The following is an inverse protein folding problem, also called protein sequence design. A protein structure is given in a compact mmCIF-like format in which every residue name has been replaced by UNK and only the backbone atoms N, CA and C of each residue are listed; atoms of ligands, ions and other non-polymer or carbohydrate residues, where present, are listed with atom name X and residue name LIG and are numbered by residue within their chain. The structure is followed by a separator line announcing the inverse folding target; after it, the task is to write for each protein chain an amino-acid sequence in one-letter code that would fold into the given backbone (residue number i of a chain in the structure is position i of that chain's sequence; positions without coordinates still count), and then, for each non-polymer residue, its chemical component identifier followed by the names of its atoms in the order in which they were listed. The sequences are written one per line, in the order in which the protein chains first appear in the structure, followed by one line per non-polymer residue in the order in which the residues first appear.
data_IF_196462075102
#
_entry.id   IF_196462075102
#
_cell.length_a   1.000
_cell.length_b   1.000
_cell.length_c   1.000
_cell.angle_alpha   90.00
_cell.angle_beta   90.00
_cell.angle_gamma   90.00
#
_symmetry.space_group_name_H-M   'P 1'
#
loop_
_entity.id
_entity.type
_entity.pdbx_description
1 polymer ?
#
# COMPACT_ATOMS: atom_id res chain seq x y z
N UNK A 1 -35.87 86.85 51.06
CA UNK A 1 -34.11 86.86 51.08
C UNK A 1 -33.66 85.35 50.64
N UNK A 2 -34.13 85.25 49.36
CA UNK A 2 -32.55 85.61 48.29
C UNK A 2 -31.48 84.64 48.94
N UNK A 3 -30.51 83.47 48.19
CA UNK A 3 -30.59 83.00 47.11
C UNK A 3 -29.87 81.91 46.51
N UNK A 4 -29.67 81.06 45.58
CA UNK A 4 -28.61 80.22 45.26
C UNK A 4 -28.17 78.77 45.47
N UNK A 5 -28.59 77.77 44.62
CA UNK A 5 -28.06 77.30 43.90
C UNK A 5 -26.22 76.96 43.95
N UNK A 6 -26.32 75.57 43.91
CA UNK A 6 -24.84 75.37 43.33
C UNK A 6 -25.07 73.53 43.06
N UNK A 7 -25.32 73.08 41.78
CA UNK A 7 -24.96 72.16 41.32
C UNK A 7 -23.66 71.21 41.10
N UNK A 8 -23.59 70.09 41.78
CA UNK A 8 -21.77 69.58 41.47
C UNK A 8 -22.88 68.37 40.80
N UNK A 9 -22.41 68.01 39.54
CA UNK A 9 -22.17 67.01 38.51
C UNK A 9 -20.95 65.66 39.47
N UNK A 10 -21.55 64.90 39.69
CA UNK A 10 -20.85 63.10 40.37
C UNK A 10 -20.59 62.45 38.77
N UNK A 11 -20.34 62.67 38.21
CA UNK A 11 -19.74 61.04 36.92
C UNK A 11 -20.09 59.57 37.25
N UNK A 12 -20.84 59.32 36.87
CA UNK A 12 -20.27 57.61 37.05
C UNK A 12 -18.80 57.16 36.53
N UNK A 13 -18.43 56.35 37.03
CA UNK A 13 -17.48 55.83 36.70
C UNK A 13 -17.68 54.58 36.22
N UNK A 14 -17.42 54.59 34.90
CA UNK A 14 -17.75 53.26 33.97
C UNK A 14 -16.58 52.27 33.87
N UNK A 15 -16.36 51.20 34.87
CA UNK A 15 -15.25 50.21 34.77
C UNK A 15 -16.05 49.44 33.74
N UNK A 16 -14.88 49.46 32.29
CA UNK A 16 -14.60 48.45 31.00
C UNK A 16 -13.70 48.03 31.81
N UNK A 17 -14.10 46.17 32.22
CA UNK A 17 -12.99 45.14 32.68
C UNK A 17 -13.16 44.30 30.83
N UNK A 18 -11.44 44.75 30.34
CA UNK A 18 -11.22 43.90 28.98
C UNK A 18 -10.89 42.45 29.53
N UNK A 19 -12.04 41.48 29.53
CA UNK A 19 -11.52 40.49 29.04
C UNK A 19 -10.45 40.01 27.94
N UNK A 20 -9.52 39.83 27.98
CA UNK A 20 -8.53 39.74 27.19
C UNK A 20 -8.45 37.88 27.28
N UNK A 21 -9.43 37.36 26.04
CA UNK A 21 -9.04 36.03 26.35
C UNK A 21 -7.56 35.80 25.50
N UNK A 22 -7.07 35.39 26.09
CA UNK A 22 -5.61 34.80 25.72
C UNK A 22 -6.23 33.14 24.63
N UNK A 23 -6.31 33.31 23.32
CA UNK A 23 -6.37 32.39 22.79
C UNK A 23 -5.01 31.57 22.72
N UNK A 24 -5.15 30.43 23.75
CA UNK A 24 -4.16 29.08 23.31
C UNK A 24 -4.48 28.55 22.65
N UNK A 25 -4.31 28.93 21.02
CA UNK A 25 -3.94 27.86 20.06
C UNK A 25 -3.43 26.48 20.31
N UNK A 26 -4.44 25.80 20.72
CA UNK A 26 -3.64 24.24 21.15
C UNK A 26 -3.27 23.72 20.26
N UNK A 27 -1.95 23.76 20.02
CA UNK A 27 -1.23 22.87 18.72
C UNK A 27 -1.57 21.74 19.36
N UNK A 28 -2.37 20.88 18.40
CA UNK A 28 -2.82 19.61 17.69
C UNK A 28 -1.44 18.92 17.74
N UNK A 29 -1.30 17.93 18.66
CA UNK A 29 -0.39 17.21 19.01
C UNK A 29 -0.07 16.37 17.30
N UNK A 30 1.35 16.93 17.10
CA UNK A 30 1.45 15.92 15.63
C UNK A 30 1.89 14.58 15.69
N UNK A 31 0.23 13.84 15.68
CA UNK A 31 0.30 12.41 16.06
C UNK A 31 0.46 11.76 14.51
N UNK A 32 0.99 12.21 13.76
CA UNK A 32 1.03 12.10 12.66
C UNK A 32 2.53 10.88 12.42
N UNK A 33 2.54 9.57 12.60
CA UNK A 33 2.80 8.45 12.14
C UNK A 33 3.19 8.00 10.85
N UNK A 34 4.85 7.98 10.85
CA UNK A 34 5.34 7.76 8.78
C UNK A 34 4.61 5.82 8.58
N UNK A 35 4.23 5.87 7.21
CA UNK A 35 4.04 4.58 7.21
C UNK A 35 5.59 3.74 6.35
N UNK A 36 5.49 3.08 7.25
CA UNK A 36 6.62 2.36 6.55
C UNK A 36 7.09 1.79 4.91
N UNK A 37 8.15 2.26 4.86
CA UNK A 37 8.36 1.98 3.30
C UNK A 37 7.63 3.05 2.58
N UNK A 38 7.04 3.96 2.73
CA UNK A 38 6.28 4.61 1.81
C UNK A 38 6.81 6.48 2.75
N UNK A 39 6.86 7.00 1.34
CA UNK A 39 6.60 8.55 1.67
C UNK A 39 5.79 9.49 2.66
N UNK A 40 4.19 8.67 3.06
CA UNK A 40 3.62 8.96 3.33
C UNK A 40 3.69 9.18 5.01
N UNK A 41 2.71 10.24 6.11
CA UNK A 41 2.28 9.89 7.49
C UNK A 41 0.81 10.54 7.47
N UNK A 42 0.15 9.77 8.40
CA UNK A 42 -0.74 9.76 8.84
C UNK A 42 -1.14 9.61 10.02
N UNK A 43 -2.03 10.03 10.87
CA UNK A 43 -3.00 9.83 12.05
C UNK A 43 -3.66 8.63 12.07
N UNK A 44 -3.02 7.25 12.27
CA UNK A 44 -3.88 6.36 12.88
C UNK A 44 -5.30 6.11 14.02
N UNK A 45 -6.30 5.81 13.78
CA UNK A 45 -7.41 5.89 14.48
C UNK A 45 -6.39 5.17 16.15
N UNK A 46 -6.85 5.07 17.13
CA UNK A 46 -6.51 4.68 18.45
C UNK A 46 -7.16 3.49 18.19
N UNK A 47 -5.84 2.18 18.71
CA UNK A 47 -6.18 0.99 18.68
C UNK A 47 -5.44 0.38 17.33
N UNK A 48 -5.14 1.24 16.78
CA UNK A 48 -4.40 1.02 14.98
C UNK A 48 -2.69 0.66 15.62
N UNK A 49 -2.47 -0.15 14.92
CA UNK A 49 -0.56 -0.64 15.00
C UNK A 49 -0.02 -0.93 13.52
N UNK A 50 1.04 -0.15 13.27
CA UNK A 50 1.87 -0.97 11.51
C UNK A 50 1.25 -2.45 11.68
N UNK A 51 0.97 -2.42 10.62
CA UNK A 51 0.97 -3.93 9.44
C UNK A 51 2.19 -4.58 8.93
N UNK A 52 2.82 -6.00 9.40
CA UNK A 52 3.56 -6.43 9.11
C UNK A 52 2.90 -6.88 7.45
N UNK A 53 2.06 -6.83 7.07
CA UNK A 53 1.19 -7.28 5.64
C UNK A 53 1.65 -6.52 4.20
N UNK A 54 1.51 -4.83 5.05
CA UNK A 54 1.04 -4.06 3.95
C UNK A 54 1.76 -2.75 4.70
N UNK A 55 1.76 -1.44 3.75
CA UNK A 55 2.53 -0.50 3.73
C UNK A 55 1.04 0.37 4.76
N UNK A 56 0.86 0.69 5.93
CA UNK A 56 -0.42 0.87 6.39
C UNK A 56 -0.36 0.52 7.95
N UNK A 57 -1.48 0.60 8.58
CA UNK A 57 -2.11 0.54 10.19
C UNK A 57 -3.04 -0.83 10.02
N UNK A 58 -3.43 -1.78 11.00
CA UNK A 58 -4.29 -2.23 11.13
C UNK A 58 -4.74 -2.27 12.78
N UNK A 59 -6.27 -2.84 12.82
CA UNK A 59 -6.65 -3.41 14.34
C UNK A 59 -7.23 -4.71 13.78
N UNK A 60 -6.18 -5.14 14.51
CA UNK A 60 -6.62 -7.54 14.29
C UNK A 60 -7.75 -7.62 15.39
N UNK A 61 -8.15 -6.78 15.70
CA UNK A 61 -9.26 -7.04 16.79
C UNK A 61 -10.50 -7.10 16.07
N UNK A 62 -10.89 -5.92 14.72
CA UNK A 62 -11.68 -5.00 14.09
C UNK A 62 -11.41 -5.43 12.82
N UNK A 63 -10.75 -6.32 12.70
CA UNK A 63 -10.85 -6.12 10.98
C UNK A 63 -10.34 -4.73 10.46
N UNK A 64 -9.93 -3.77 10.96
CA UNK A 64 -9.98 -2.75 10.41
C UNK A 64 -8.32 -2.60 9.94
N UNK A 65 -8.65 -1.95 8.73
CA UNK A 65 -7.25 -1.69 8.22
C UNK A 65 -7.07 -0.13 7.52
N UNK A 66 -6.12 0.44 7.35
CA UNK A 66 -5.45 1.49 6.39
C UNK A 66 -4.48 1.37 5.70
N UNK A 67 -4.52 1.14 4.46
CA UNK A 67 -3.30 0.76 3.52
C UNK A 67 -2.86 1.91 2.79
N UNK A 68 -1.71 2.53 2.25
CA UNK A 68 -1.09 3.44 1.22
C UNK A 68 -0.52 2.61 0.48
N UNK A 69 -0.54 3.36 -0.83
CA UNK A 69 -0.33 2.58 -2.18
C UNK A 69 0.45 4.01 -2.32
N UNK A 70 1.60 3.91 -3.23
CA UNK A 70 2.47 4.62 -4.54
C UNK A 70 2.50 4.40 -5.65
N UNK A 71 1.26 4.11 -6.56
CA UNK A 71 1.22 4.51 -7.79
C UNK A 71 2.28 5.20 -8.78
N UNK A 72 2.92 4.74 -9.49
CA UNK A 72 3.44 5.52 -10.30
C UNK A 72 2.99 5.71 -11.95
N UNK A 73 1.42 6.44 -11.38
CA UNK A 73 1.07 7.37 -13.11
C UNK A 73 0.57 8.45 -12.26
N UNK A 74 0.13 9.57 -13.17
CA UNK A 74 -0.63 10.23 -12.42
C UNK A 74 -1.72 10.65 -12.29
N UNK A 75 -2.20 11.53 -11.29
CA UNK A 75 -2.98 11.30 -10.27
C UNK A 75 -4.49 11.69 -11.25
N UNK A 76 -4.32 12.24 -12.28
CA UNK A 76 -5.46 12.48 -13.43
C UNK A 76 -6.01 11.27 -13.90
N UNK A 77 -5.29 10.50 -14.57
CA UNK A 77 -5.69 8.96 -14.72
C UNK A 77 -5.85 8.07 -13.79
N UNK A 78 -5.31 8.07 -12.52
CA UNK A 78 -5.94 7.52 -11.81
C UNK A 78 -7.59 7.47 -11.15
N UNK A 79 -7.36 8.74 -10.77
CA UNK A 79 -8.47 9.59 -10.48
C UNK A 79 -9.71 9.43 -11.21
N UNK A 80 -9.62 9.60 -12.73
CA UNK A 80 -10.58 9.82 -13.91
C UNK A 80 -10.95 7.96 -13.75
N UNK A 81 -10.04 7.18 -13.42
CA UNK A 81 -10.37 5.76 -13.71
C UNK A 81 -11.76 5.25 -12.61
N UNK A 82 -11.68 5.62 -11.26
CA UNK A 82 -12.55 5.55 -10.11
C UNK A 82 -14.03 6.44 -10.34
N UNK A 83 -14.40 5.82 -11.59
CA UNK A 83 -15.58 5.68 -12.16
C UNK A 83 -16.81 4.56 -11.66
N UNK A 84 -18.00 4.92 -11.31
CA UNK A 84 -19.06 3.58 -10.68
C UNK A 84 -19.00 2.58 -11.37
N UNK A 85 -18.65 2.21 -12.81
CA UNK A 85 -18.73 1.29 -13.51
C UNK A 85 -17.22 0.21 -13.60
N UNK A 86 -16.11 1.17 -12.98
CA UNK A 86 -15.07 0.52 -12.86
C UNK A 86 -15.16 -0.44 -11.14
N UNK A 87 -15.18 0.55 -10.37
CA UNK A 87 -15.29 0.28 -8.96
C UNK A 87 -16.05 -1.13 -9.07
N UNK A 88 -17.38 -0.80 -9.97
CA UNK A 88 -18.40 -2.25 -10.05
C UNK A 88 -17.75 -3.25 -11.06
N UNK A 89 -16.93 -3.49 -11.69
CA UNK A 89 -15.37 -4.08 -12.20
C UNK A 89 -14.80 -4.82 -11.18
N UNK A 90 -14.06 -4.35 -10.17
CA UNK A 90 -13.50 -4.60 -8.93
C UNK A 90 -14.58 -5.09 -7.78
N UNK A 91 -15.72 -5.46 -7.82
CA UNK A 91 -16.78 -5.89 -6.79
C UNK A 91 -17.13 -5.00 -6.08
N UNK A 92 -16.82 -3.34 -6.05
CA UNK A 92 -17.40 -2.66 -5.32
C UNK A 92 -18.38 -1.34 -5.81
N UNK A 93 -19.22 -1.18 -4.72
CA UNK A 93 -20.27 0.16 -5.01
C UNK A 93 -19.99 1.01 -4.39
N UNK A 94 -20.13 2.19 -4.93
CA UNK A 94 -19.94 3.68 -4.71
C UNK A 94 -21.21 4.11 -4.02
N UNK A 95 -21.03 4.78 -2.77
CA UNK A 95 -22.12 5.23 -1.86
C UNK A 95 -21.41 6.97 -1.83
N UNK A 96 -20.63 7.25 -2.11
CA UNK A 96 -20.55 8.32 -2.06
C UNK A 96 -18.67 8.92 -2.87
N UNK A 97 -18.85 9.93 -3.46
CA UNK A 97 -17.64 10.73 -3.94
C UNK A 97 -17.50 12.39 -3.78
N UNK A 98 -16.55 12.88 -3.27
CA UNK A 98 -16.36 14.13 -3.72
C UNK A 98 -14.75 14.77 -3.73
N UNK A 99 -14.70 15.92 -4.17
CA UNK A 99 -13.62 16.17 -4.27
C UNK A 99 -12.79 17.03 -2.64
N UNK A 100 -11.62 17.16 -2.35
CA UNK A 100 -11.28 17.37 -1.27
C UNK A 100 -9.84 17.68 -1.53
N UNK A 101 -8.97 18.56 -0.40
CA UNK A 101 -7.70 18.41 -0.42
C UNK A 101 -7.11 17.64 0.55
N UNK A 102 -5.97 16.99 0.17
CA UNK A 102 -5.49 16.59 1.19
C UNK A 102 -3.58 16.56 1.01
N UNK A 103 -2.89 16.87 2.30
CA UNK A 103 -1.64 17.18 2.01
C UNK A 103 -1.32 18.53 0.76
N UNK A 104 -2.65 19.14 1.07
CA UNK A 104 -2.52 20.69 0.24
C UNK A 104 -2.39 20.52 -1.63
N UNK A 105 -2.88 19.49 -1.53
CA UNK A 105 -2.87 19.07 -2.70
C UNK A 105 -4.97 18.80 -3.32
N UNK A 106 -4.97 18.59 -4.89
CA UNK A 106 -6.31 18.33 -4.82
C UNK A 106 -6.57 16.59 -5.24
N UNK A 107 -7.76 16.28 -4.41
CA UNK A 107 -7.64 15.11 -4.15
C UNK A 107 -9.25 14.44 -3.86
N UNK A 108 -9.11 13.02 -4.19
CA UNK A 108 -10.44 12.66 -4.22
C UNK A 108 -10.93 11.67 -3.58
N UNK A 109 -11.84 11.99 -2.16
CA UNK A 109 -12.61 11.04 -1.22
C UNK A 109 -13.84 10.11 -1.94
N UNK A 110 -13.68 9.03 -1.63
CA UNK A 110 -14.74 7.83 -2.29
C UNK A 110 -15.35 7.26 -0.50
N UNK A 111 -16.22 6.92 -0.62
CA UNK A 111 -17.02 6.01 -0.23
C UNK A 111 -17.44 4.87 -0.97
N UNK A 112 -17.02 3.71 -0.42
CA UNK A 112 -17.37 2.26 -1.06
C UNK A 112 -17.69 1.29 -0.06
N UNK A 113 -18.64 0.53 -0.90
CA UNK A 113 -18.90 -1.17 -0.02
C UNK A 113 -18.27 -2.16 -0.97
N UNK A 114 -17.95 -3.15 -0.75
CA UNK A 114 -17.63 -4.35 -1.13
C UNK A 114 -17.51 -5.50 -0.22
N UNK A 115 -18.00 -6.78 -1.11
CA UNK A 115 -18.21 -8.10 0.14
C UNK A 115 -16.89 -8.97 -0.51
N UNK A 116 -15.98 -8.99 0.45
CA UNK A 116 -15.40 -9.93 0.36
C UNK A 116 -15.17 -11.61 1.54
N UNK A 117 -15.03 -12.48 1.25
CA UNK A 117 -15.35 -13.81 2.26
C UNK A 117 -16.11 -13.70 2.98
N UNK A 118 -17.69 -13.68 2.11
CA UNK A 118 -18.76 -13.47 2.80
C UNK A 118 -19.21 -12.29 3.74
N UNK A 119 -17.94 -11.40 4.03
CA UNK A 119 -18.37 -10.48 5.18
C UNK A 119 -18.45 -8.95 4.56
N UNK A 120 -19.24 -8.18 4.32
CA UNK A 120 -19.20 -6.62 3.83
C UNK A 120 -18.81 -5.59 4.31
N UNK A 121 -17.64 -5.15 3.90
CA UNK A 121 -16.74 -4.19 4.42
C UNK A 121 -17.66 -2.78 3.78
N UNK A 122 -17.21 -1.86 4.03
CA UNK A 122 -17.58 -0.69 3.46
C UNK A 122 -15.57 -0.10 3.67
N UNK A 123 -15.78 1.17 3.08
CA UNK A 123 -14.03 1.66 2.66
C UNK A 123 -14.29 3.37 2.32
N UNK A 124 -13.79 4.23 3.33
CA UNK A 124 -12.61 5.37 2.76
C UNK A 124 -11.50 5.20 1.82
N UNK A 125 -11.46 5.84 0.24
CA UNK A 125 -10.55 6.28 -0.30
C UNK A 125 -10.56 6.90 -0.60
N UNK A 126 -8.91 7.69 -0.23
CA UNK A 126 -8.44 8.98 -0.63
C UNK A 126 -7.27 9.25 -1.73
N UNK A 127 -7.26 9.28 -2.90
CA UNK A 127 -6.59 9.91 -3.46
C UNK A 127 -6.28 11.09 -3.79
N UNK A 128 -4.73 11.29 -3.97
CA UNK A 128 -3.91 12.41 -4.31
C UNK A 128 -2.51 12.40 -5.39
N UNK A 129 -2.17 13.27 -5.91
CA UNK A 129 -0.86 13.18 -6.34
C UNK A 129 -0.13 14.27 -7.26
N UNK A 130 0.50 14.12 -8.04
CA UNK A 130 0.80 14.68 -9.52
C UNK A 130 0.99 14.46 -10.59
N UNK A 131 1.43 14.41 -11.36
CA UNK A 131 1.58 14.43 -13.06
C UNK A 131 2.62 13.12 -13.29
N UNK A 132 2.97 12.74 -12.48
CA UNK A 132 3.93 11.54 -11.89
C UNK A 132 3.05 10.26 -11.22
N UNK A 133 2.91 10.80 -10.28
CA UNK A 133 2.74 9.69 -9.18
C UNK A 133 0.86 9.98 -8.18
N UNK A 134 0.69 8.88 -8.06
CA UNK A 134 -0.50 9.15 -7.21
C UNK A 134 -0.58 8.16 -5.97
N UNK A 135 -0.75 8.71 -4.89
CA UNK A 135 -0.79 8.31 -3.51
C UNK A 135 -2.62 7.86 -3.52
N UNK A 136 -3.12 6.40 -3.03
CA UNK A 136 -3.91 6.14 -2.69
C UNK A 136 -3.84 5.30 -1.36
N UNK A 137 -4.79 6.36 -0.23
CA UNK A 137 -4.65 5.76 0.95
C UNK A 137 -6.23 5.09 1.44
N UNK A 138 -6.34 4.19 1.60
CA UNK A 138 -7.66 3.26 1.79
C UNK A 138 -7.46 2.85 3.31
N UNK A 139 -9.05 3.24 3.68
CA UNK A 139 -9.56 2.60 5.37
C UNK A 139 -10.80 1.97 4.99
N UNK A 140 -10.22 0.62 5.25
CA UNK A 140 -11.00 -0.59 5.27
C UNK A 140 -11.88 -1.26 6.76
N UNK A 141 -13.26 -1.39 6.70
CA UNK A 141 -13.55 -1.83 7.99
C UNK A 141 -15.36 -2.62 7.65
N UNK A 142 -15.27 -3.48 8.83
CA UNK A 142 -16.82 -4.34 8.44
C UNK A 142 -17.80 -2.95 8.62
N UNK A 143 -18.77 -3.51 7.65
CA UNK A 143 -20.11 -2.44 7.85
C UNK A 143 -20.90 -2.75 9.54
N UNK A 144 -20.23 -3.47 10.37
CA UNK A 144 -21.21 -4.11 11.54
C UNK A 144 -20.75 -2.98 12.49
N UNK A 145 -18.82 -2.17 12.14
CA UNK A 145 -18.39 -1.52 13.26
C UNK A 145 -18.68 -0.44 12.44
N UNK A 146 -19.07 0.00 11.20
CA UNK A 146 -19.54 1.63 11.06
C UNK A 146 -19.83 2.40 11.79
N UNK A 147 -20.68 2.41 12.98
CA UNK A 147 -20.64 3.59 13.81
C UNK A 147 -20.00 3.69 14.70
N UNK A 148 -18.58 3.15 14.50
CA UNK A 148 -17.49 3.67 15.83
C UNK A 148 -16.31 3.38 14.78
N UNK A 149 -16.00 2.75 13.69
CA UNK A 149 -14.93 3.10 12.78
C UNK A 149 -15.31 4.07 11.34
N UNK A 150 -16.31 4.48 11.07
CA UNK A 150 -16.12 5.12 9.72
C UNK A 150 -15.85 6.85 9.50
N UNK A 151 -15.76 7.22 10.74
CA UNK A 151 -15.37 8.58 10.68
C UNK A 151 -13.65 8.42 11.35
N UNK A 152 -13.41 7.94 12.50
CA UNK A 152 -12.24 7.76 12.74
C UNK A 152 -11.02 7.73 11.54
N UNK A 153 -11.64 6.28 10.87
CA UNK A 153 -10.89 5.80 9.42
C UNK A 153 -10.97 6.97 8.50
N UNK A 154 -11.87 7.61 8.50
CA UNK A 154 -12.04 8.89 7.48
C UNK A 154 -11.35 9.93 7.37
N UNK A 155 -11.06 10.58 9.16
CA UNK A 155 -10.11 11.38 9.61
C UNK A 155 -9.06 10.74 9.18
N UNK A 156 -8.53 9.43 9.56
CA UNK A 156 -7.03 8.73 9.39
C UNK A 156 -6.21 9.04 7.51
N UNK A 157 -7.70 8.99 6.87
CA UNK A 157 -7.70 8.55 5.48
C UNK A 157 -7.24 10.27 5.18
N UNK A 158 -7.76 11.17 6.01
CA UNK A 158 -7.62 12.49 5.08
C UNK A 158 -6.65 13.29 6.08
N UNK A 159 -6.14 12.73 7.15
CA UNK A 159 -4.39 13.05 7.52
C UNK A 159 -3.48 13.57 6.98
N UNK A 160 -3.45 12.38 5.45
CA UNK A 160 -2.67 11.76 5.02
C UNK A 160 -1.52 13.07 4.71
N UNK A 161 0.06 13.56 4.95
CA UNK A 161 0.55 14.14 4.09
C UNK A 161 1.55 13.18 3.30
N UNK A 162 2.31 14.08 1.96
CA UNK A 162 2.74 13.45 1.56
C UNK A 162 4.64 13.97 1.21
N UNK A 163 5.63 13.55 1.93
CA UNK A 163 7.03 14.03 1.65
C UNK A 163 7.48 13.63 1.08
N UNK A 164 8.06 14.36 -0.19
CA UNK A 164 8.30 14.09 -1.35
C UNK A 164 9.58 14.08 -1.56
N UNK A 165 10.38 14.63 0.14
CA UNK A 165 11.78 14.66 0.01
C UNK A 165 12.65 13.30 1.09
N UNK A 166 11.73 12.97 1.48
CA UNK A 166 11.51 11.44 1.72
C UNK A 166 12.11 10.29 1.25
N UNK A 167 12.91 9.47 1.92
CA UNK A 167 13.53 8.58 0.57
C UNK A 167 13.45 6.93 1.15
N UNK A 168 12.34 6.45 1.67
CA UNK A 168 12.49 4.96 2.01
C UNK A 168 13.54 4.46 2.23
N UNK A 169 14.09 3.33 2.94
CA UNK A 169 14.87 2.50 2.57
C UNK A 169 14.17 1.20 2.00
N UNK A 170 14.97 0.59 1.20
CA UNK A 170 14.70 -0.78 -0.16
C UNK A 170 13.39 -1.74 1.23
N UNK A 171 14.26 -1.93 2.71
CA UNK A 171 13.56 -3.02 3.35
C UNK A 171 12.83 -2.25 4.20
N UNK A 172 12.46 -1.32 4.45
CA UNK A 172 11.47 -0.37 5.42
C UNK A 172 10.66 -0.87 5.51
N UNK A 173 9.86 -1.66 6.51
CA UNK A 173 8.97 -2.41 6.97
C UNK A 173 8.23 -3.88 5.94
N UNK A 174 9.57 -4.20 5.48
CA UNK A 174 9.27 -5.31 4.68
C UNK A 174 9.72 -6.58 5.79
N UNK A 175 9.07 -7.64 5.92
CA UNK A 175 9.79 -9.11 6.75
C UNK A 175 10.43 -10.20 6.11
N UNK A 176 10.97 -9.69 5.01
CA UNK A 176 11.79 -10.37 4.52
C UNK A 176 13.16 -9.27 4.10
N UNK A 177 14.34 -10.27 3.84
CA UNK A 177 15.51 -9.97 2.80
C UNK A 177 15.70 -10.76 1.70
N UNK A 178 16.40 -10.31 1.17
CA UNK A 178 17.24 -10.60 -0.28
C UNK A 178 18.45 -10.20 -0.92
N UNK A 179 19.24 -10.81 -1.42
CA UNK A 179 20.41 -10.59 -1.93
C UNK A 179 20.41 -10.45 -3.62
N UNK A 180 21.57 -9.32 -3.96
CA UNK A 180 21.18 -8.92 -5.45
C UNK A 180 22.56 -10.33 -5.97
N UNK A 181 22.24 -10.94 -6.90
CA UNK A 181 23.36 -11.63 -7.99
C UNK A 181 23.90 -11.13 -8.54
N UNK A 182 24.83 -11.40 -9.71
CA UNK A 182 25.58 -11.43 -10.42
C UNK A 182 24.87 -9.57 -11.20
N UNK A 183 23.96 -10.56 -11.78
CA UNK A 183 23.43 -9.06 -13.20
C UNK A 183 21.86 -8.59 -12.45
N UNK A 184 21.38 -9.41 -11.72
CA UNK A 184 19.94 -8.91 -10.70
C UNK A 184 19.77 -7.93 -9.78
N UNK A 185 19.91 -6.55 -9.89
CA UNK A 185 20.13 -5.67 -9.30
C UNK A 185 18.96 -4.57 -8.50
N UNK A 186 18.75 -4.20 -7.55
CA UNK A 186 17.89 -3.89 -6.84
C UNK A 186 17.58 -2.25 -7.95
N UNK A 187 15.95 -2.72 -9.05
CA UNK A 187 15.69 -1.33 -10.05
C UNK A 187 14.98 -0.39 -8.51
N UNK A 188 13.64 -1.12 -7.94
CA UNK A 188 12.72 -0.13 -7.17
C UNK A 188 12.31 -0.88 -6.41
N UNK A 189 11.71 -0.34 -5.39
CA UNK A 189 10.23 -0.86 -4.83
C UNK A 189 9.04 -0.62 -4.54
N UNK A 190 7.94 -2.20 -4.55
CA UNK A 190 6.95 -1.41 -5.45
C UNK A 190 5.71 -1.78 -4.00
N UNK A 191 5.27 -0.71 -3.75
CA UNK A 191 4.69 -1.41 -2.29
C UNK A 191 5.50 -2.39 -1.45
N UNK A 192 5.35 -3.70 -0.58
CA UNK A 192 5.59 -4.56 -0.10
C UNK A 192 6.67 -5.49 -1.12
N UNK A 193 6.98 -5.08 -2.17
CA UNK A 193 7.74 -6.17 -3.68
C UNK A 193 8.98 -5.06 -3.36
N UNK A 194 9.77 -5.93 -3.50
CA UNK A 194 11.41 -5.46 -5.12
C UNK A 194 11.07 -5.79 -6.26
N UNK A 195 11.79 -4.82 -7.23
CA UNK A 195 11.64 -5.69 -8.13
C UNK A 195 13.41 -5.29 -8.21
N UNK A 196 13.88 -6.64 -8.90
CA UNK A 196 15.44 -6.41 -9.55
C UNK A 196 15.26 -6.37 -10.70
N UNK A 197 16.05 -6.12 -11.79
CA UNK A 197 16.49 -5.54 -13.02
C UNK A 197 17.94 -6.36 -13.48
N UNK A 198 17.94 -6.04 -14.74
CA UNK A 198 19.56 -6.19 -14.98
C UNK A 198 19.64 -4.91 -14.89
N UNK A 199 21.48 -5.17 -13.59
CA UNK A 199 21.73 -4.31 -13.48
C UNK A 199 21.09 -2.79 -12.98
N UNK A 200 20.04 -3.58 -12.39
CA UNK A 200 19.15 -2.18 -11.79
C UNK A 200 18.61 -2.00 -12.43
N UNK A 201 18.68 -1.68 -13.98
CA UNK A 201 17.82 -0.44 -14.91
C UNK A 201 16.41 -0.45 -14.26
N UNK A 202 16.50 1.30 -14.26
CA UNK A 202 14.97 1.71 -13.93
C UNK A 202 14.43 1.86 -14.85
N UNK A 203 13.06 2.09 -15.01
CA UNK A 203 11.97 2.40 -15.87
C UNK A 203 11.52 1.32 -16.57
N UNK A 204 11.30 1.16 -18.11
CA UNK A 204 10.45 0.39 -18.66
C UNK A 204 11.38 -1.14 -18.87
N UNK A 205 11.26 -1.89 -18.40
CA UNK A 205 11.99 -3.25 -18.92
C UNK A 205 11.21 -3.62 -19.89
N UNK A 206 12.50 -4.21 -21.01
CA UNK A 206 11.30 -5.05 -22.44
C UNK A 206 11.28 -6.37 -21.41
N UNK A 207 10.14 -6.97 -22.73
CA UNK A 207 9.68 -7.98 -21.75
C UNK A 207 10.29 -9.61 -22.64
N UNK A 208 11.63 -9.37 -22.86
CA UNK A 208 12.83 -10.36 -23.04
C UNK A 208 13.85 -10.00 -22.08
N UNK A 209 13.67 -8.84 -21.91
CA UNK A 209 14.99 -8.81 -20.64
C UNK A 209 14.59 -9.52 -19.13
N UNK A 210 15.37 -9.76 -18.25
CA UNK A 210 15.31 -10.37 -17.05
C UNK A 210 14.72 -9.45 -16.37
N UNK A 211 13.98 -10.08 -15.28
CA UNK A 211 13.45 -9.11 -14.13
C UNK A 211 13.03 -10.10 -12.79
N UNK A 212 12.98 -10.01 -11.72
CA UNK A 212 12.26 -10.29 -10.87
C UNK A 212 11.75 -9.92 -9.54
N UNK A 213 10.61 -10.10 -9.36
CA UNK A 213 9.70 -9.59 -8.37
C UNK A 213 9.76 -10.26 -7.17
N UNK A 214 9.82 -9.77 -6.05
CA UNK A 214 10.11 -10.66 -5.04
C UNK A 214 9.10 -9.66 -3.87
N UNK A 215 8.22 -10.60 -2.89
CA UNK A 215 7.44 -9.74 -2.30
C UNK A 215 6.98 -11.20 -0.95
N UNK A 216 6.21 -10.50 -0.11
CA UNK A 216 5.53 -11.23 0.57
C UNK A 216 3.71 -11.45 0.48
N UNK A 217 3.27 -12.10 1.15
CA UNK A 217 1.39 -11.71 0.71
C UNK A 217 0.75 -11.26 1.43
N UNK A 218 0.09 -9.97 0.71
CA UNK A 218 -1.03 -9.12 1.63
C UNK A 218 -1.88 -9.48 2.75
N UNK A 219 -2.10 -10.73 2.52
CA UNK A 219 -2.97 -11.72 2.97
C UNK A 219 -3.01 -12.96 3.37
N UNK A 220 -3.55 -13.14 5.06
CA UNK A 220 -3.18 -14.96 5.06
C UNK A 220 -4.09 -15.98 4.23
N UNK A 221 -3.07 -16.61 4.06
CA UNK A 221 -3.67 -18.12 2.66
C UNK A 221 -3.57 -19.23 3.43
N UNK A 222 -4.45 -19.75 3.80
CA UNK A 222 -4.36 -21.22 4.07
C UNK A 222 -4.16 -22.53 2.89
N UNK A 223 -3.28 -22.91 3.01
CA UNK A 223 -1.74 -23.53 2.23
C UNK A 223 -2.00 -24.94 2.32
N UNK A 224 -2.68 -25.96 2.22
CA UNK A 224 -2.57 -27.89 2.29
C UNK A 224 -1.90 -27.79 1.59
N UNK A 225 -1.70 -27.94 0.46
CA UNK A 225 -1.15 -28.58 -0.78
C UNK A 225 -0.52 -27.18 -1.39
N UNK A 226 1.17 -27.21 -0.94
CA UNK A 226 2.06 -26.28 -1.53
C UNK A 226 2.13 -26.09 -2.83
N UNK A 227 2.42 -27.62 -3.39
CA UNK A 227 2.83 -27.45 -4.67
C UNK A 227 1.53 -27.26 -6.11
N UNK A 228 0.16 -27.57 -5.54
CA UNK A 228 -0.68 -27.13 -6.38
C UNK A 228 -1.19 -25.54 -6.09
N UNK A 229 -1.26 -25.16 -4.85
CA UNK A 229 -0.80 -23.51 -4.41
C UNK A 229 0.15 -23.06 -5.42
N UNK A 230 0.97 -23.57 -5.44
CA UNK A 230 2.01 -22.98 -6.29
C UNK A 230 2.12 -22.91 -7.73
N UNK A 231 1.28 -23.58 -8.31
CA UNK A 231 0.82 -24.10 -10.00
C UNK A 231 -0.29 -23.02 -9.86
N UNK A 232 -1.43 -23.11 -9.05
CA UNK A 232 -2.12 -22.35 -8.90
C UNK A 232 -2.06 -20.22 -9.28
N UNK A 233 -1.14 -20.22 -8.00
CA UNK A 233 -0.27 -18.74 -7.90
C UNK A 233 0.16 -18.40 -9.13
N UNK A 234 1.22 -19.20 -10.04
CA UNK A 234 1.85 -18.97 -10.95
C UNK A 234 0.80 -18.94 -12.34
N UNK A 235 -0.30 -19.56 -12.33
CA UNK A 235 -1.31 -19.45 -13.39
C UNK A 235 -1.92 -18.45 -13.42
N UNK A 236 -2.08 -17.59 -11.69
CA UNK A 236 -2.80 -16.30 -11.15
C UNK A 236 -1.74 -14.83 -11.76
N UNK A 237 -0.70 -15.20 -12.40
CA UNK A 237 0.13 -14.24 -12.22
C UNK A 237 -0.60 -13.24 -13.25
N UNK A 238 -1.21 -11.66 -13.52
CA UNK A 238 -1.38 -11.11 -14.31
C UNK A 238 -0.23 -10.73 -15.58
N UNK A 239 -0.84 -10.78 -16.89
CA UNK A 239 -0.68 -11.11 -17.94
C UNK A 239 0.34 -12.03 -18.33
N UNK A 240 0.12 -13.05 -17.91
CA UNK A 240 0.68 -14.33 -18.39
C UNK A 240 -0.33 -15.27 -18.83
N UNK A 241 0.24 -15.99 -20.33
CA UNK A 241 -0.92 -16.45 -21.02
C UNK A 241 -0.19 -18.00 -21.23
N UNK A 242 -0.49 -19.04 -21.71
CA UNK A 242 -0.39 -20.21 -21.60
C UNK A 242 0.84 -20.74 -20.81
N UNK A 243 0.68 -21.28 -19.86
CA UNK A 243 1.23 -21.56 -18.90
C UNK A 243 1.64 -23.60 -19.09
N UNK A 244 2.71 -24.06 -19.44
CA UNK A 244 3.48 -24.77 -19.79
C UNK A 244 4.46 -25.63 -19.54
N UNK A 245 5.02 -26.60 -19.46
CA UNK A 245 6.18 -27.22 -19.40
C UNK A 245 6.06 -27.05 -17.71
N UNK A 246 5.64 -27.23 -16.84
CA UNK A 246 5.79 -26.82 -15.71
C UNK A 246 6.23 -28.25 -14.95
N UNK A 247 7.58 -27.94 -14.30
CA UNK A 247 8.27 -28.57 -13.21
C UNK A 247 8.51 -27.80 -12.06
N UNK A 248 8.34 -28.65 -11.12
CA UNK A 248 8.60 -28.19 -9.91
C UNK A 248 8.79 -29.62 -8.88
N UNK A 249 9.38 -28.59 -8.03
CA UNK A 249 9.92 -29.64 -6.15
C UNK A 249 9.97 -29.26 -4.88
N UNK A 250 9.53 -29.57 -4.29
CA UNK A 250 9.60 -29.48 -2.87
C UNK A 250 11.13 -28.52 -2.47
N UNK A 251 11.30 -27.88 -1.44
CA UNK A 251 12.72 -27.30 -1.37
C UNK A 251 12.29 -26.30 0.05
N UNK A 252 14.01 -26.07 0.77
CA UNK A 252 13.55 -25.50 2.10
C UNK A 252 14.33 -24.16 1.70
N UNK A 253 14.16 -23.40 2.22
CA UNK A 253 14.58 -21.91 1.57
C UNK A 253 14.85 -21.48 3.50
N UNK A 254 15.59 -20.85 4.20
CA UNK A 254 15.57 -19.93 5.61
C UNK A 254 15.10 -20.70 6.55
N UNK A 255 14.91 -22.11 6.59
CA UNK A 255 14.22 -23.04 6.96
C UNK A 255 12.66 -22.74 7.09
N UNK A 256 11.94 -22.23 5.84
CA UNK A 256 11.09 -22.42 5.13
C UNK A 256 11.00 -23.29 4.74
N UNK A 257 9.70 -24.12 4.69
CA UNK A 257 8.81 -24.79 3.61
C UNK A 257 8.90 -24.16 2.42
N UNK A 258 9.82 -25.00 1.20
CA UNK A 258 9.06 -23.73 -0.12
C UNK A 258 8.70 -24.67 -1.25
N UNK A 259 8.50 -24.33 -2.45
CA UNK A 259 8.14 -25.37 -3.46
C UNK A 259 8.79 -24.58 -4.70
N UNK A 260 9.89 -24.72 -5.43
CA UNK A 260 10.30 -24.05 -6.62
C UNK A 260 8.65 -24.73 -7.39
N UNK A 261 9.11 -23.59 -8.51
CA UNK A 261 8.68 -24.24 -10.10
C UNK A 261 9.19 -23.84 -11.28
N UNK A 262 9.57 -24.08 -12.69
CA UNK A 262 9.83 -23.60 -14.04
C UNK A 262 9.13 -23.98 -14.59
N UNK A 263 7.94 -22.70 -15.30
CA UNK A 263 7.52 -22.75 -16.42
C UNK A 263 7.99 -22.21 -17.83
N UNK A 264 7.59 -22.38 -19.12
CA UNK A 264 7.20 -21.69 -20.31
C UNK A 264 5.92 -21.35 -20.14
N UNK A 265 5.95 -19.89 -20.63
CA UNK A 265 4.47 -19.26 -21.29
C UNK A 265 4.94 -17.71 -21.95
N UNK A 266 3.58 -16.87 -22.29
CA UNK A 266 3.88 -16.08 -22.89
C UNK A 266 3.32 -14.72 -22.55
N UNK A 267 4.27 -13.10 -22.52
CA UNK A 267 3.92 -12.51 -21.82
C UNK A 267 2.56 -11.63 -22.97
N UNK A 268 1.37 -11.71 -21.92
CA UNK A 268 -0.04 -11.35 -22.96
C UNK A 268 0.13 -9.99 -23.70
N UNK A 269 0.74 -8.65 -23.09
CA UNK A 269 0.60 -7.90 -24.35
C UNK A 269 1.32 -7.83 -26.10
N UNK A 270 2.60 -8.10 -25.80
CA UNK A 270 3.82 -8.28 -26.99
C UNK A 270 3.67 -9.64 -27.56
N UNK A 271 3.30 -10.47 -26.71
CA UNK A 271 3.10 -12.30 -27.08
C UNK A 271 5.10 -12.56 -26.99
N UNK A 272 5.86 -12.37 -26.58
CA UNK A 272 6.98 -12.58 -26.35
C UNK A 272 7.07 -13.79 -25.34
N UNK A 273 7.55 -15.23 -26.10
CA UNK A 273 7.91 -16.38 -25.10
C UNK A 273 8.63 -16.03 -24.00
N UNK A 274 8.53 -17.08 -22.88
CA UNK A 274 9.14 -16.64 -21.28
C UNK A 274 9.43 -17.43 -21.09
N UNK A 275 10.20 -18.38 -20.41
CA UNK A 275 11.00 -18.64 -19.22
C UNK A 275 10.34 -17.68 -17.57
N UNK A 276 9.42 -18.95 -16.82
CA UNK A 276 9.57 -18.51 -15.78
C UNK A 276 9.88 -19.14 -14.98
N UNK A 277 10.37 -18.39 -13.85
CA UNK A 277 10.82 -18.88 -12.09
C UNK A 277 9.99 -18.81 -11.14
N UNK A 278 9.56 -19.51 -10.24
CA UNK A 278 8.68 -19.20 -9.09
C UNK A 278 9.22 -20.19 -8.00
N UNK A 279 9.47 -19.48 -7.33
CA UNK A 279 9.34 -19.67 -5.76
C UNK A 279 8.50 -19.05 -4.41
N UNK A 280 7.66 -20.10 -3.80
CA UNK A 280 6.77 -19.79 -2.74
C UNK A 280 7.41 -20.73 -1.46
N UNK A 281 7.66 -19.67 -0.74
CA UNK A 281 8.07 -19.90 0.45
C UNK A 281 7.09 -19.75 2.07
N UNK A 282 6.71 -20.81 2.79
CA UNK A 282 5.72 -20.63 3.21
C UNK A 282 6.24 -20.23 4.84
N UNK A 283 5.53 -19.23 5.38
CA UNK A 283 6.09 -18.39 6.89
C UNK A 283 4.32 -17.77 7.80
N UNK A 284 4.43 -18.70 8.57
CA UNK A 284 3.10 -19.19 9.39
C UNK A 284 2.02 -19.29 8.57
N UNK A 285 0.98 -17.97 8.44
CA UNK A 285 -0.70 -17.73 7.60
C UNK A 285 0.14 -17.35 6.43
N UNK A 286 0.71 -17.22 5.94
CA UNK A 286 1.57 -15.89 4.81
C UNK A 286 2.20 -17.21 3.88
N UNK A 287 3.22 -16.44 2.96
CA UNK A 287 3.64 -17.14 2.05
C UNK A 287 4.77 -15.68 1.25
N UNK A 288 6.21 -15.73 1.19
CA UNK A 288 7.02 -15.06 0.71
C UNK A 288 7.08 -15.88 -1.02
N UNK A 289 7.25 -14.62 -1.99
CA UNK A 289 7.14 -15.30 -2.98
C UNK A 289 8.61 -14.52 -4.05
N UNK A 290 9.14 -15.52 -4.44
CA UNK A 290 10.47 -15.00 -5.76
C UNK A 290 9.79 -15.19 -7.11
N UNK A 291 9.80 -14.51 -8.07
CA UNK A 291 8.94 -14.96 -9.42
C UNK A 291 10.40 -14.26 -10.47
N UNK A 292 10.83 -15.05 -11.00
CA UNK A 292 11.82 -14.67 -12.34
C UNK A 292 10.57 -14.53 -13.21
N UNK A 293 11.37 -13.64 -14.55
CA UNK A 293 11.14 -13.61 -15.93
C UNK A 293 11.57 -13.65 -16.72
N UNK A 294 12.11 -14.11 -18.01
CA UNK A 294 13.07 -13.67 -18.85
C UNK A 294 12.66 -14.61 -20.58
N UNK A 295 13.14 -14.04 -21.25
CA UNK A 295 12.65 -14.54 -22.85
C UNK A 295 13.22 -15.83 -22.64
N UNK A 296 12.44 -16.75 -23.35
CA UNK A 296 12.66 -17.92 -23.68
C UNK A 296 14.41 -18.46 -24.12
N UNK A 297 14.86 -17.73 -25.07
CA UNK A 297 15.93 -17.98 -25.50
C UNK A 297 17.18 -17.61 -24.43
N UNK A 298 17.32 -16.84 -23.12
CA UNK A 298 17.77 -16.80 -22.15
C UNK A 298 17.35 -17.66 -20.89
N UNK A 299 16.95 -18.34 -21.04
CA UNK A 299 15.99 -19.34 -19.89
C UNK A 299 17.09 -19.96 -19.08
N UNK A 300 18.02 -20.93 -19.59
CA UNK A 300 18.40 -21.64 -18.92
C UNK A 300 19.61 -20.97 -18.22
N UNK A 301 20.19 -19.62 -18.90
CA UNK A 301 21.77 -19.01 -18.36
C UNK A 301 20.71 -18.20 -16.89
N UNK A 302 19.50 -17.43 -17.30
CA UNK A 302 19.11 -16.65 -16.28
C UNK A 302 18.45 -17.58 -15.21
N UNK A 303 17.79 -18.99 -15.54
CA UNK A 303 17.04 -19.83 -14.44
C UNK A 303 18.39 -20.10 -13.35
N UNK A 304 19.66 -20.16 -13.14
CA UNK A 304 20.57 -20.28 -12.44
C UNK A 304 20.70 -19.00 -11.12
N UNK A 305 20.56 -18.00 -12.23
CA UNK A 305 20.40 -16.26 -11.17
C UNK A 305 19.71 -16.50 -10.02
N UNK A 306 18.45 -16.57 -11.27
CA UNK A 306 16.49 -16.88 -10.36
C UNK A 306 16.94 -17.50 -9.14
N UNK A 307 17.09 -18.88 -9.04
CA UNK A 307 17.26 -20.10 -7.87
C UNK A 307 18.39 -19.07 -6.91
N UNK A 308 19.16 -18.48 -6.86
CA UNK A 308 20.89 -18.13 -6.41
C UNK A 308 19.83 -17.26 -5.23
N UNK A 309 19.18 -16.05 -6.33
CA UNK A 309 18.00 -15.17 -5.80
C UNK A 309 16.92 -15.76 -4.73
N UNK A 310 16.20 -16.62 -5.01
CA UNK A 310 15.69 -17.32 -4.17
C UNK A 310 16.05 -18.04 -2.97
N UNK A 311 17.41 -18.58 -3.15
CA UNK A 311 18.28 -19.13 -2.07
C UNK A 311 19.08 -18.16 -0.84
N UNK A 312 18.75 -17.21 -1.23
CA UNK A 312 18.89 -15.83 -0.53
C UNK A 312 17.69 -14.98 0.42
N UNK A 313 16.56 -15.94 0.00
CA UNK A 313 15.75 -14.98 0.60
C UNK A 313 15.47 -16.02 2.19
N UNK A 314 15.30 -14.63 3.09
CA UNK A 314 15.49 -14.71 4.72
C UNK A 314 14.60 -14.08 4.92
N UNK A 315 13.76 -14.57 6.46
CA UNK A 315 12.90 -13.86 6.74
C UNK A 315 13.56 -13.37 7.87
N UNK A 316 12.79 -11.83 8.04
CA UNK A 316 13.57 -10.62 9.24
C UNK A 316 11.82 -10.62 10.20
N UNK A 317 12.22 -10.00 10.70
CA UNK A 317 11.20 -9.92 12.54
C UNK A 317 11.53 -8.62 12.25
#
# INVERSE_FOLDING_TARGET
MLLFVNLRLFAPVLAIVAVMAWGMAIKAADNAVVVPGTKVSLEPPTGFSPSSQFPGFMDEDTLASIMVTEIPAPYADISGSMTPGALEQGGMALLESSQTTISGREGLLLHVTQRAGGVQFEKWMALFGDDVQTVMVVGTYPQESAPTLSEPIRLAVLSSEWDLTRNPGLFDGLTFRIEETETLKFARRLSNMLLLTRNGQQGQVAPQDPFAVVGASISEVEIADLAAFSRQRLESTAQLENVSEVEGHQVTVDGMEAYELVANAVEGRSHTPLRVYQLVALHDRNYFLVQGFVGADQGDSFLTEFRQLGESLTHAE
#
